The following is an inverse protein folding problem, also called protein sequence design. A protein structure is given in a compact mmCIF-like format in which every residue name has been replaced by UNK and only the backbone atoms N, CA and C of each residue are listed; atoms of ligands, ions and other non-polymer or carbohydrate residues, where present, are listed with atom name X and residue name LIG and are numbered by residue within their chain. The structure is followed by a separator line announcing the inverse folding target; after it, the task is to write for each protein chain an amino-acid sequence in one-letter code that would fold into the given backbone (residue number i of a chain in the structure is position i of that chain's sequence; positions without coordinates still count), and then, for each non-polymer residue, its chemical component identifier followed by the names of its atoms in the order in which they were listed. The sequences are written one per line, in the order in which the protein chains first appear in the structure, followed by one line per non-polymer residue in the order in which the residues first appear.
data_IF_791561535237
#
_entry.id   IF_791561535237
#
_cell.length_a   1.000
_cell.length_b   1.000
_cell.length_c   1.000
_cell.angle_alpha   90.00
_cell.angle_beta   90.00
_cell.angle_gamma   90.00
#
_symmetry.space_group_name_H-M   'P 1'
#
loop_
_entity.id
_entity.type
_entity.pdbx_description
1 polymer ?
#
# COMPACT_ATOMS: atom_id res chain seq x y z
N UNK A 1 1.35 4.78 -25.35
CA UNK A 1 0.22 5.67 -25.44
C UNK A 1 -0.89 5.38 -24.19
N UNK A 2 -1.29 6.75 -23.80
CA UNK A 2 -1.71 6.18 -22.24
C UNK A 2 -3.32 5.91 -22.67
N UNK A 3 -3.63 4.59 -22.38
CA UNK A 3 -5.05 4.53 -22.87
C UNK A 3 -6.32 5.84 -21.76
N UNK A 4 -7.29 5.88 -22.64
CA UNK A 4 -8.02 7.07 -21.67
C UNK A 4 -9.48 6.00 -21.24
N UNK A 5 -9.12 5.76 -20.02
CA UNK A 5 -10.05 4.98 -19.14
C UNK A 5 -11.41 5.81 -18.73
N UNK A 6 -12.37 5.30 -19.05
CA UNK A 6 -13.98 5.94 -18.73
C UNK A 6 -14.11 5.58 -16.87
N UNK A 7 -14.61 7.10 -16.85
CA UNK A 7 -14.69 6.46 -14.89
C UNK A 7 -15.58 5.33 -15.15
N UNK A 8 -16.56 4.79 -15.55
CA UNK A 8 -17.20 4.13 -15.08
C UNK A 8 -16.18 2.41 -15.46
N UNK A 9 -15.24 2.19 -16.56
CA UNK A 9 -14.08 1.36 -16.41
C UNK A 9 -12.93 1.61 -14.93
N UNK A 10 -12.51 3.15 -14.21
CA UNK A 10 -12.08 3.47 -13.80
C UNK A 10 -12.61 2.48 -11.91
N UNK A 11 -13.98 2.80 -11.99
CA UNK A 11 -14.44 2.34 -10.67
C UNK A 11 -14.91 0.63 -10.68
N UNK A 12 -14.65 0.12 -11.83
CA UNK A 12 -14.92 -1.13 -11.76
C UNK A 12 -14.54 -2.65 -10.73
N UNK A 13 -15.35 -3.29 -10.15
CA UNK A 13 -15.21 -4.08 -9.72
C UNK A 13 -14.73 -5.20 -10.39
N UNK A 14 -13.55 -6.40 -10.38
CA UNK A 14 -13.02 -7.39 -11.09
C UNK A 14 -13.36 -8.52 -10.43
N UNK A 15 -14.15 -9.82 -11.56
CA UNK A 15 -13.84 -10.87 -11.02
C UNK A 15 -12.93 -11.30 -9.89
N UNK A 16 -11.60 -10.86 -10.39
CA UNK A 16 -10.41 -10.87 -10.12
C UNK A 16 -9.96 -10.38 -8.49
N UNK A 17 -10.57 -9.28 -8.15
CA UNK A 17 -10.92 -8.37 -7.30
C UNK A 17 -11.58 -9.01 -6.12
N UNK A 18 -12.89 -9.60 -6.40
CA UNK A 18 -13.51 -10.26 -5.43
C UNK A 18 -12.58 -11.84 -5.01
N UNK A 19 -11.72 -12.57 -5.79
CA UNK A 19 -11.13 -13.51 -4.94
C UNK A 19 -10.09 -13.13 -4.38
N UNK A 20 -9.37 -12.10 -4.67
CA UNK A 20 -8.27 -11.18 -3.66
C UNK A 20 -8.81 -10.91 -3.11
N UNK A 21 -9.70 -10.43 -2.91
CA UNK A 21 -10.46 -10.42 -1.58
C UNK A 21 -10.77 -11.44 -0.42
N UNK A 22 -11.36 -12.32 -1.19
CA UNK A 22 -11.56 -13.45 -0.02
C UNK A 22 -10.16 -13.95 0.58
N UNK A 23 -9.24 -14.02 -0.13
CA UNK A 23 -7.87 -14.38 0.26
C UNK A 23 -7.24 -12.98 0.92
N UNK A 24 -7.68 -11.97 0.88
CA UNK A 24 -7.18 -11.05 1.99
C UNK A 24 -8.51 -10.91 3.34
N UNK A 25 -9.24 -11.32 2.95
CA UNK A 25 -9.92 -11.08 4.34
C UNK A 25 -9.87 -12.22 5.36
N UNK A 26 -9.74 -13.55 4.78
CA UNK A 26 -8.93 -14.97 5.72
C UNK A 26 -7.69 -14.45 6.34
N UNK A 27 -6.93 -13.71 5.86
CA UNK A 27 -5.26 -13.60 5.79
C UNK A 27 -5.31 -12.60 6.85
N UNK A 28 -6.16 -11.32 6.83
CA UNK A 28 -6.01 -9.92 7.47
C UNK A 28 -7.23 -10.00 8.84
N UNK A 29 -7.87 -10.83 9.39
CA UNK A 29 -8.19 -10.98 10.37
C UNK A 29 -7.70 -10.92 11.56
N UNK A 30 -7.86 -10.15 12.58
CA UNK A 30 -7.11 -10.12 13.95
C UNK A 30 -8.47 -10.52 14.95
N UNK A 31 -8.39 -11.55 15.88
CA UNK A 31 -9.07 -11.75 16.76
C UNK A 31 -9.26 -10.58 17.79
N UNK A 32 -10.58 -10.20 17.64
CA UNK A 32 -11.02 -9.19 18.95
C UNK A 32 -10.62 -9.33 20.34
N UNK A 33 -10.49 -10.70 20.79
CA UNK A 33 -9.88 -10.99 21.87
C UNK A 33 -8.68 -11.44 22.46
N UNK A 34 -7.87 -10.69 21.57
CA UNK A 34 -6.36 -10.33 21.64
C UNK A 34 -6.27 -9.06 21.94
N UNK A 35 -7.11 -8.10 21.62
CA UNK A 35 -7.01 -6.92 22.22
C UNK A 35 -7.70 -6.56 23.59
N UNK A 36 -8.68 -7.59 24.13
CA UNK A 36 -8.06 -7.59 25.56
C UNK A 36 -6.73 -8.26 25.94
N UNK A 37 -6.58 -9.41 25.62
CA UNK A 37 -5.71 -9.93 26.04
C UNK A 37 -4.68 -9.34 26.20
N UNK A 38 -4.10 -8.39 25.36
CA UNK A 38 -2.69 -7.29 25.61
C UNK A 38 -2.88 -5.74 26.51
N UNK A 39 -4.67 -5.83 26.68
CA UNK A 39 -4.64 -4.38 27.15
C UNK A 39 -4.44 -3.40 26.23
N UNK A 40 -4.73 -3.57 24.61
CA UNK A 40 -4.57 -2.43 24.36
C UNK A 40 -5.64 -1.05 24.35
N UNK A 41 -5.47 -0.08 24.71
CA UNK A 41 -5.59 1.04 24.66
C UNK A 41 -6.09 2.07 23.50
N UNK A 42 -7.16 2.78 23.95
CA UNK A 42 -7.32 4.09 23.05
C UNK A 42 -6.53 4.94 22.65
N UNK A 43 -6.07 5.59 23.69
CA UNK A 43 -4.58 6.81 24.03
C UNK A 43 -3.60 6.24 22.96
N UNK A 44 -2.78 7.16 22.79
CA UNK A 44 -1.07 7.17 22.46
C UNK A 44 -0.09 6.61 22.97
N UNK A 45 -0.76 7.41 24.27
CA UNK A 45 0.11 7.48 26.00
C UNK A 45 -0.32 7.35 26.75
N UNK A 46 0.46 6.78 28.03
CA UNK A 46 -0.34 6.90 29.30
C UNK A 46 -0.22 8.00 30.17
N UNK A 47 -0.61 7.95 31.55
CA UNK A 47 0.02 9.47 32.57
C UNK A 47 1.38 9.73 32.78
N UNK A 48 2.07 8.38 32.24
CA UNK A 48 3.88 8.38 32.92
C UNK A 48 4.43 9.58 31.27
N UNK A 49 3.44 9.46 30.13
CA UNK A 49 4.02 9.85 28.69
C UNK A 49 4.83 8.32 28.19
N UNK A 50 4.58 7.52 28.64
CA UNK A 50 4.97 6.13 27.91
C UNK A 50 4.13 5.87 26.82
N UNK A 51 4.63 5.42 25.76
CA UNK A 51 3.97 4.57 24.39
C UNK A 51 3.39 3.72 25.24
N UNK A 52 1.80 3.81 24.88
CA UNK A 52 0.78 2.54 24.92
C UNK A 52 0.37 1.32 23.46
N UNK A 53 0.10 0.26 23.86
CA UNK A 53 -0.27 -0.60 22.75
C UNK A 53 -1.61 0.29 22.43
N UNK A 54 -2.16 0.79 21.12
CA UNK A 54 -2.97 1.81 20.41
C UNK A 54 -3.89 0.62 19.69
N UNK A 55 -3.09 -0.45 19.26
CA UNK A 55 -3.79 -1.11 17.70
C UNK A 55 -2.82 -2.27 17.99
N UNK A 56 -3.40 -3.73 17.20
CA UNK A 56 -2.34 -4.61 17.10
C UNK A 56 -2.50 -4.71 15.32
N UNK A 57 -1.30 -5.49 15.11
CA UNK A 57 -1.33 -5.70 13.47
C UNK A 57 -0.28 -6.90 13.10
N UNK A 58 -0.92 -7.48 12.31
CA UNK A 58 -0.33 -8.56 11.52
C UNK A 58 0.42 -8.47 10.23
N UNK A 59 0.88 -7.38 9.74
CA UNK A 59 1.45 -6.48 8.83
C UNK A 59 3.34 -6.27 8.51
N UNK A 60 3.51 -5.57 10.18
CA UNK A 60 4.70 -5.24 10.17
C UNK A 60 5.03 -5.91 11.74
N UNK A 61 6.11 -6.13 12.09
CA UNK A 61 6.71 -5.86 13.42
C UNK A 61 8.15 -5.00 12.65
N UNK A 62 8.44 -3.79 14.29
CA UNK A 62 9.99 -3.69 14.18
C UNK A 62 10.17 -3.75 15.36
N UNK A 63 11.37 -4.71 15.61
CA UNK A 63 12.36 -5.40 16.70
C UNK A 63 13.41 -4.45 16.92
N UNK A 64 13.57 -3.46 17.87
CA UNK A 64 14.92 -2.68 18.78
C UNK A 64 15.14 -2.74 19.83
N UNK A 65 14.49 -3.61 20.59
CA UNK A 65 14.63 -4.12 22.45
C UNK A 65 14.40 -5.28 22.90
N UNK A 66 14.69 -5.85 23.35
CA UNK A 66 14.21 -7.34 24.48
C UNK A 66 13.31 -6.86 25.55
N UNK A 67 12.57 -7.49 26.74
CA UNK A 67 11.69 -7.48 27.83
C UNK A 67 12.54 -8.66 28.65
N UNK A 68 13.49 -8.24 29.23
CA UNK A 68 13.70 -9.02 30.27
C UNK A 68 13.34 -8.80 32.03
N UNK A 69 12.39 -9.43 32.18
CA UNK A 69 12.01 -9.00 33.00
C UNK A 69 10.71 -8.03 33.34
N UNK A 70 11.22 -6.77 33.63
CA UNK A 70 11.03 -5.50 34.16
C UNK A 70 12.08 -4.66 33.30
N UNK A 71 12.99 -5.18 32.49
CA UNK A 71 14.13 -4.69 32.07
C UNK A 71 14.28 -4.52 30.71
N UNK A 72 14.43 -3.28 30.02
CA UNK A 72 14.48 -3.26 28.39
C UNK A 72 15.68 -3.17 28.08
N UNK A 73 16.19 -4.16 26.81
CA UNK A 73 17.25 -4.57 26.73
C UNK A 73 17.41 -3.63 25.36
N UNK A 74 18.39 -3.16 24.97
CA UNK A 74 18.49 -2.50 23.63
C UNK A 74 19.06 -3.92 22.62
N UNK A 75 18.80 -4.24 21.66
CA UNK A 75 19.16 -5.02 20.80
C UNK A 75 19.29 -4.31 19.12
N UNK A 76 19.80 -5.17 18.18
CA UNK A 76 20.09 -4.62 16.79
C UNK A 76 18.63 -4.54 16.33
N UNK A 77 18.32 -3.47 15.57
CA UNK A 77 17.16 -3.33 15.18
C UNK A 77 16.70 -4.48 13.54
N UNK A 78 15.30 -4.84 13.87
CA UNK A 78 14.81 -5.72 12.67
C UNK A 78 13.50 -5.37 11.99
N UNK A 79 13.63 -5.09 11.02
CA UNK A 79 12.16 -5.25 10.22
C UNK A 79 11.41 -6.23 9.96
N UNK A 80 10.27 -6.89 10.27
CA UNK A 80 9.69 -7.66 9.53
C UNK A 80 8.63 -7.57 9.04
N UNK A 81 8.29 -8.36 7.33
CA UNK A 81 6.69 -7.94 6.87
C UNK A 81 5.97 -9.69 6.93
N UNK A 82 5.02 -9.72 7.78
CA UNK A 82 4.60 -10.73 7.69
C UNK A 82 5.34 -11.67 8.45
N UNK A 83 6.18 -11.66 8.99
CA UNK A 83 6.87 -12.51 9.95
C UNK A 83 8.55 -12.72 9.13
N UNK A 84 8.63 -12.26 8.02
CA UNK A 84 9.62 -12.04 7.16
C UNK A 84 10.53 -11.44 7.57
N UNK A 85 12.31 -11.79 7.53
CA UNK A 85 13.30 -10.62 7.87
C UNK A 85 13.00 -9.89 6.62
N UNK A 86 12.68 -8.64 6.37
CA UNK A 86 12.99 -7.84 4.99
C UNK A 86 14.21 -7.85 4.71
N UNK A 87 15.73 -8.23 4.98
CA UNK A 87 16.95 -8.58 4.82
C UNK A 87 16.75 -9.91 3.84
N UNK A 88 16.23 -11.04 4.39
CA UNK A 88 16.02 -12.12 3.06
C UNK A 88 15.13 -12.05 2.38
N UNK A 89 13.95 -11.36 2.61
CA UNK A 89 13.39 -10.89 1.15
C UNK A 89 14.17 -9.93 -0.12
N UNK A 90 14.93 -8.79 0.84
CA UNK A 90 16.27 -8.26 -0.29
C UNK A 90 17.24 -9.54 -0.88
N UNK A 91 17.62 -10.03 0.15
CA UNK A 91 19.02 -10.61 -0.48
C UNK A 91 18.51 -12.24 -1.33
N UNK A 92 17.03 -12.25 -1.35
CA UNK A 92 16.35 -13.65 -2.04
C UNK A 92 16.37 -12.55 -3.43
N UNK A 93 15.65 -11.48 -4.15
CA UNK A 93 15.39 -10.81 -4.65
C UNK A 93 16.69 -10.35 -5.21
N UNK A 94 17.90 -10.12 -4.51
CA UNK A 94 18.93 -9.71 -5.67
C UNK A 94 19.69 -10.70 -6.11
N UNK A 95 19.67 -12.21 -5.93
CA UNK A 95 19.99 -13.60 -5.33
C UNK A 95 19.70 -14.02 -6.81
N UNK A 96 18.46 -13.62 -7.66
CA UNK A 96 17.82 -14.23 -8.10
C UNK A 96 17.52 -13.43 -9.06
N UNK A 97 18.33 -12.39 -8.94
CA UNK A 97 18.34 -11.01 -9.71
C UNK A 97 17.02 -10.36 -10.30
N UNK A 98 16.11 -10.38 -9.40
CA UNK A 98 14.94 -10.23 -9.88
C UNK A 98 14.43 -8.67 -9.16
N UNK A 99 13.19 -7.92 -9.47
CA UNK A 99 12.80 -7.08 -8.84
C UNK A 99 11.40 -7.42 -7.55
N UNK A 100 11.63 -7.06 -6.45
CA UNK A 100 10.70 -7.74 -5.63
C UNK A 100 9.41 -6.75 -5.06
N UNK A 101 9.57 -6.08 -5.88
CA UNK A 101 8.69 -4.67 -5.66
C UNK A 101 6.78 -5.23 -5.07
N UNK A 102 6.74 -6.05 -6.67
CA UNK A 102 5.55 -6.52 -6.53
C UNK A 102 5.61 -7.64 -5.51
N UNK A 103 6.43 -8.65 -5.56
CA UNK A 103 5.93 -9.39 -4.37
C UNK A 103 6.03 -9.33 -3.13
N UNK A 104 6.63 -7.88 -2.73
CA UNK A 104 6.63 -7.65 -1.22
C UNK A 104 4.93 -7.07 -1.41
N UNK A 105 4.29 -6.53 -1.92
CA UNK A 105 3.16 -6.00 -2.06
C UNK A 105 2.13 -6.96 -2.05
N UNK A 106 2.44 -7.93 -2.32
CA UNK A 106 1.43 -9.06 -2.48
C UNK A 106 1.42 -9.67 -0.69
N UNK A 107 2.42 -9.92 -0.36
CA UNK A 107 3.23 -10.23 0.60
C UNK A 107 2.51 -9.56 1.70
N UNK A 108 2.23 -7.87 1.95
CA UNK A 108 1.95 -7.25 2.95
C UNK A 108 -0.06 -6.98 3.00
N UNK A 109 -0.10 -7.25 1.20
CA UNK A 109 -1.80 -7.04 1.07
C UNK A 109 -1.81 -8.52 1.54
N UNK A 110 -1.63 -9.60 1.10
CA UNK A 110 -2.42 -10.99 1.20
C UNK A 110 -1.45 -11.99 2.42
N UNK A 111 -0.70 -11.71 3.16
CA UNK A 111 -0.27 -12.18 4.21
C UNK A 111 0.83 -13.74 4.03
N UNK A 112 0.86 -13.61 2.48
CA UNK A 112 2.10 -14.59 2.28
C UNK A 112 2.66 -13.90 0.84
N UNK A 113 3.76 -15.30 1.56
CA UNK A 113 4.83 -15.22 -0.33
C UNK A 113 3.77 -15.76 -1.71
N UNK A 114 3.83 -15.03 -2.99
CA UNK A 114 3.41 -15.55 -3.89
C UNK A 114 4.23 -17.08 -4.43
N UNK A 115 3.33 -17.68 -5.07
CA UNK A 115 3.97 -18.64 -6.17
C UNK A 115 4.09 -18.07 -7.20
N UNK A 116 5.24 -18.75 -8.19
CA UNK A 116 5.63 -17.73 -9.67
C UNK A 116 4.48 -17.50 -11.12
N UNK A 117 3.64 -18.29 -10.45
CA UNK A 117 2.31 -18.00 -10.95
C UNK A 117 1.32 -17.07 -10.57
N UNK A 118 1.50 -17.23 -9.61
CA UNK A 118 0.08 -15.89 -8.67
C UNK A 118 1.09 -14.81 -8.74
N UNK A 119 2.67 -14.96 -8.99
CA UNK A 119 3.48 -13.47 -8.88
C UNK A 119 2.79 -12.53 -10.23
N UNK A 120 2.44 -13.54 -11.07
CA UNK A 120 2.93 -13.05 -12.65
C UNK A 120 1.44 -12.63 -13.30
N UNK A 121 0.76 -13.47 -12.83
CA UNK A 121 -1.41 -12.98 -12.56
C UNK A 121 -1.38 -11.40 -11.88
N UNK A 122 -0.89 -11.27 -10.71
CA UNK A 122 -0.52 -10.04 -9.74
C UNK A 122 0.17 -8.91 -11.01
N UNK A 123 0.77 -9.31 -11.61
CA UNK A 123 1.81 -8.24 -12.27
C UNK A 123 0.70 -7.96 -12.95
N UNK A 124 0.57 -8.78 -13.74
CA UNK A 124 -0.61 -8.53 -15.00
C UNK A 124 -1.43 -7.84 -14.64
N UNK A 125 -2.55 -7.96 -13.76
CA UNK A 125 -3.29 -7.02 -12.41
C UNK A 125 -3.00 -5.90 -12.03
N UNK A 126 -1.65 -5.54 -11.89
CA UNK A 126 -1.13 -4.45 -11.53
C UNK A 126 -0.83 -3.52 -13.08
N UNK A 127 -0.67 -4.32 -13.78
CA UNK A 127 -0.46 -3.35 -15.30
C UNK A 127 -1.94 -3.17 -15.76
N UNK A 128 -2.82 -4.00 -16.08
CA UNK A 128 -3.94 -3.33 -16.17
C UNK A 128 -4.83 -2.23 -15.34
N UNK A 129 -4.22 -2.00 -14.36
CA UNK A 129 -4.63 -0.94 -13.23
C UNK A 129 -3.70 0.30 -14.00
N UNK A 130 -2.98 0.21 -14.80
CA UNK A 130 -1.39 1.06 -14.72
C UNK A 130 -2.18 2.05 -15.80
N UNK A 131 -3.04 3.13 -15.41
CA UNK A 131 -4.41 4.09 -16.26
C UNK A 131 -4.73 5.17 -15.54
N UNK A 132 -4.47 6.39 -16.00
CA UNK A 132 -4.84 7.22 -15.57
C UNK A 132 -5.87 8.03 -16.61
N UNK A 133 -7.45 8.75 -15.77
CA UNK A 133 -8.34 9.14 -16.21
C UNK A 133 -8.17 9.87 -17.35
N UNK A 134 -8.92 9.98 -18.18
CA UNK A 134 -9.19 10.45 -19.56
C UNK A 134 -8.70 11.97 -19.17
N UNK A 135 -8.00 12.45 -19.68
CA UNK A 135 -7.23 14.11 -19.64
C UNK A 135 -6.70 14.21 -18.37
N UNK A 136 -6.50 13.43 -17.63
CA UNK A 136 -6.04 13.70 -16.44
C UNK A 136 -4.62 14.57 -16.04
N UNK A 137 -3.65 13.81 -16.75
CA UNK A 137 -2.76 14.62 -16.80
C UNK A 137 -2.73 16.04 -17.49
N UNK A 138 -3.14 16.23 -18.44
CA UNK A 138 -3.27 17.47 -19.01
C UNK A 138 -4.17 18.81 -18.02
N UNK A 139 -5.22 18.19 -17.49
CA UNK A 139 -5.94 19.07 -16.83
C UNK A 139 -5.71 19.41 -15.04
N UNK A 140 -5.08 17.98 -14.49
CA UNK A 140 -4.67 18.53 -13.18
C UNK A 140 -2.90 18.84 -13.22
N UNK A 141 -2.20 17.88 -13.65
CA UNK A 141 -0.69 17.69 -13.91
C UNK A 141 -0.22 19.25 -14.27
N UNK A 142 -0.81 18.58 -15.02
CA UNK A 142 0.46 20.24 -16.59
C UNK A 142 -0.23 21.09 -16.13
N UNK A 143 -1.53 21.84 -15.57
CA UNK A 143 -2.11 22.53 -15.80
C UNK A 143 -1.86 23.64 -14.32
N UNK A 144 -0.72 23.12 -13.41
CA UNK A 144 -0.38 23.85 -12.24
C UNK A 144 0.76 23.32 -11.92
N UNK A 145 2.16 22.97 -12.41
CA UNK A 145 3.13 21.83 -12.25
C UNK A 145 4.18 23.08 -10.92
N UNK A 146 4.44 22.53 -9.79
CA UNK A 146 5.01 23.11 -8.91
C UNK A 146 6.44 22.19 -8.68
N UNK A 147 7.29 23.08 -8.14
CA UNK A 147 8.54 22.65 -7.56
C UNK A 147 8.47 21.62 -6.11
N UNK A 148 7.16 21.71 -5.15
CA UNK A 148 7.11 20.84 -4.20
C UNK A 148 6.18 19.87 -5.36
N UNK A 149 6.99 18.59 -5.09
CA UNK A 149 6.06 17.34 -5.55
C UNK A 149 5.53 16.69 -4.84
N UNK A 150 5.70 16.73 -3.30
CA UNK A 150 4.95 15.87 -2.47
C UNK A 150 3.39 16.72 -2.55
N UNK A 151 3.29 18.05 -2.42
CA UNK A 151 2.26 18.53 -2.14
C UNK A 151 1.56 18.53 -4.02
N UNK A 152 2.39 17.96 -4.94
CA UNK A 152 1.71 18.03 -6.25
C UNK A 152 1.31 16.69 -6.61
N UNK A 153 1.97 15.79 -5.27
CA UNK A 153 1.58 14.11 -5.69
C UNK A 153 0.09 13.90 -4.77
N UNK A 154 -0.01 14.88 -3.49
CA UNK A 154 -1.22 14.39 -2.61
C UNK A 154 -2.21 15.28 -3.77
N UNK A 155 -2.16 16.48 -4.29
CA UNK A 155 -3.28 16.96 -4.71
C UNK A 155 -3.62 16.11 -6.26
N UNK A 156 -2.68 15.25 -6.61
CA UNK A 156 -3.15 14.35 -7.71
C UNK A 156 -4.00 13.77 -7.17
N UNK A 157 -3.20 12.77 -6.40
CA UNK A 157 -3.77 11.68 -5.48
C UNK A 157 -5.58 12.48 -4.98
N UNK A 158 -5.78 12.87 -4.28
CA UNK A 158 -6.86 13.87 -3.65
C UNK A 158 -7.84 14.10 -5.17
N UNK A 159 -7.42 14.38 -6.44
CA UNK A 159 -8.33 14.67 -7.51
C UNK A 159 -9.09 13.26 -7.77
N UNK A 160 -7.82 12.56 -7.93
CA UNK A 160 -8.31 11.23 -8.39
C UNK A 160 -9.63 10.79 -8.01
N UNK A 161 -9.81 11.00 -6.51
CA UNK A 161 -11.38 10.75 -5.45
C UNK A 161 -12.70 11.24 -6.81
N UNK A 162 -12.75 12.51 -7.40
CA UNK A 162 -13.59 13.05 -8.11
C UNK A 162 -14.18 11.89 -9.79
N UNK A 163 -12.96 10.68 -10.43
CA UNK A 163 -12.78 10.06 -11.28
C UNK A 163 -13.64 8.60 -10.98
N UNK A 164 -13.36 8.49 -9.55
CA UNK A 164 -14.45 7.60 -8.93
C UNK A 164 -15.40 7.39 -8.78
N UNK A 165 -16.16 6.93 -9.13
CA UNK A 165 -17.54 6.62 -8.80
C UNK A 165 -18.22 5.84 -7.84
N UNK A 166 -17.49 5.62 -7.05
CA UNK A 166 -17.16 4.34 -6.04
C UNK A 166 -16.46 4.77 -5.06
N UNK A 167 -16.01 6.44 -5.20
CA UNK A 167 -15.09 6.94 -4.25
C UNK A 167 -15.43 6.53 -2.32
N UNK A 168 -16.90 6.66 -2.24
CA UNK A 168 -17.49 6.40 -0.80
C UNK A 168 -17.90 4.60 -0.17
N UNK A 169 -17.73 4.39 -1.20
CA UNK A 169 -17.98 2.97 -0.97
C UNK A 169 -16.69 1.95 -0.15
N UNK A 170 -17.17 1.67 0.90
CA UNK A 170 -16.12 0.94 1.72
C UNK A 170 -16.21 -0.75 2.11
N UNK A 171 -16.55 -1.31 1.08
CA UNK A 171 -16.38 -2.58 0.93
C UNK A 171 -15.70 -2.71 0.44
N UNK A 172 -14.45 -4.11 1.47
CA UNK A 172 -13.54 -4.60 0.78
C UNK A 172 -13.08 -5.24 -0.25
N UNK A 173 -13.83 -5.22 -1.33
CA UNK A 173 -13.45 -5.59 -2.83
C UNK A 173 -13.18 -3.86 -3.58
N UNK A 174 -13.99 -2.86 -3.23
CA UNK A 174 -13.59 -1.91 -3.08
C UNK A 174 -12.63 -0.68 -2.79
N UNK A 175 -12.36 -1.04 -1.33
CA UNK A 175 -11.14 -0.50 -0.93
C UNK A 175 -10.08 -1.80 -1.42
N UNK A 176 -9.57 -3.05 -1.72
CA UNK A 176 -8.55 -3.46 -2.20
C UNK A 176 -8.82 -2.70 -3.61
N UNK A 177 -9.88 -2.68 -4.68
CA UNK A 177 -9.42 -2.12 -6.01
C UNK A 177 -8.72 -0.94 -5.91
N UNK A 178 -8.93 0.01 -5.08
CA UNK A 178 -8.58 1.50 -4.72
C UNK A 178 -7.18 1.41 -4.32
N UNK A 179 -6.93 0.45 -3.15
CA UNK A 179 -5.64 0.06 -2.88
C UNK A 179 -4.22 0.17 -4.27
N UNK A 180 -4.64 -0.80 -5.17
CA UNK A 180 -4.28 -1.84 -6.18
C UNK A 180 -4.15 -0.24 -7.48
N UNK A 181 -5.41 0.41 -7.48
CA UNK A 181 -5.20 1.40 -8.21
C UNK A 181 -3.82 2.48 -7.99
N UNK A 182 -4.39 2.93 -6.61
CA UNK A 182 -3.29 3.74 -5.93
C UNK A 182 -1.99 3.09 -6.19
N UNK A 183 -1.24 2.29 -5.89
CA UNK A 183 -0.28 1.61 -5.62
C UNK A 183 0.14 1.02 -7.74
N UNK A 184 -0.63 1.23 -8.38
CA UNK A 184 -0.28 1.34 -9.73
C UNK A 184 0.10 2.68 -10.87
N UNK A 185 -0.58 3.89 -10.07
CA UNK A 185 -0.77 4.98 -10.28
C UNK A 185 0.26 5.94 -9.95
N UNK A 186 0.87 5.27 -8.86
CA UNK A 186 1.74 6.57 -7.79
C UNK A 186 2.46 6.79 -8.70
N UNK A 187 4.11 5.92 -8.93
CA UNK A 187 4.83 6.15 -10.33
C UNK A 187 4.40 6.98 -11.34
N UNK A 188 3.62 6.62 -12.19
CA UNK A 188 2.97 7.70 -13.18
C UNK A 188 2.86 8.65 -13.14
N UNK A 189 2.37 8.96 -11.88
CA UNK A 189 1.72 10.53 -11.12
C UNK A 189 3.04 11.49 -10.37
N UNK A 190 4.34 10.72 -9.99
CA UNK A 190 5.38 11.08 -9.50
C UNK A 190 5.90 11.35 -10.74
N UNK A 191 6.03 10.80 -11.47
CA UNK A 191 7.11 10.93 -13.28
C UNK A 191 6.82 12.07 -14.10
N UNK A 192 5.20 12.26 -14.00
CA UNK A 192 4.55 13.11 -14.96
C UNK A 192 4.85 14.43 -14.22
N UNK A 193 4.10 14.50 -12.73
CA UNK A 193 4.79 15.75 -12.03
C UNK A 193 5.90 16.35 -11.96
N UNK A 194 6.65 15.53 -12.11
CA UNK A 194 8.32 15.84 -11.96
C UNK A 194 8.68 16.43 -13.43
N UNK A 195 8.26 15.78 -15.17
CA UNK A 195 8.41 16.32 -16.21
C UNK A 195 7.77 17.40 -16.59
N UNK A 196 6.53 17.67 -15.95
CA UNK A 196 5.73 18.81 -16.08
C UNK A 196 6.56 20.15 -15.38
N UNK A 197 6.75 19.79 -14.36
CA UNK A 197 7.54 21.11 -13.67
C UNK A 197 8.85 21.06 -14.62
N UNK A 198 9.80 20.08 -14.76
CA UNK A 198 10.42 20.23 -15.20
C UNK A 198 10.39 21.05 -16.58
N UNK A 199 9.93 21.08 -17.22
CA UNK A 199 9.08 21.32 -18.79
C UNK A 199 9.00 22.72 -18.20
N UNK A 200 8.55 23.10 -17.47
CA UNK A 200 8.19 24.91 -17.42
C UNK A 200 9.51 25.81 -16.71
N UNK A 201 10.37 25.22 -16.58
CA UNK A 201 11.79 25.57 -16.16
C UNK A 201 12.74 26.37 -17.61
#
# INVERSE_FOLDING_TARGET
MTQNISMEEYSRITPQIEDLTERWSKNCHIDRALYQKYDVKRGLRDANGRGVLASLTRISEVKGYTVDGNDTIPCEGVLYYRGYDVRELVNGSLRDKRFGFEETIYLLLFGELPTAAQLEEFRGLLNDYCGLPGSFVRDVIMKVPTGDMMNTLARAILTLYCYDNAANDISLPNALRQCLQLIANTPQLAIYSYQAYRARQ
#
